data_IF_307804602427
#
_entry.id   IF_307804602427
#
_cell.length_a   1.000
_cell.length_b   1.000
_cell.length_c   1.000
_cell.angle_alpha   90.00
_cell.angle_beta   90.00
_cell.angle_gamma   90.00
#
_symmetry.space_group_name_H-M   'P 1'
#
loop_
_entity.id
_entity.type
_entity.pdbx_description
1 polymer ?
#
# COMPACT_ATOMS: atom_id res chain seq x y z
N UNK A 1 -12.67 21.84 13.38
CA UNK A 1 -12.69 20.66 12.15
C UNK A 1 -11.89 19.49 12.53
N UNK A 2 -12.82 18.21 12.44
CA UNK A 2 -12.45 16.96 12.87
C UNK A 2 -11.08 16.52 11.62
N UNK A 3 -10.16 16.09 11.92
CA UNK A 3 -9.27 16.04 11.13
C UNK A 3 -9.49 14.30 10.76
N UNK A 4 -9.62 14.00 9.71
CA UNK A 4 -9.36 12.71 9.09
C UNK A 4 -8.58 12.09 9.41
N UNK A 5 -8.33 10.93 9.64
CA UNK A 5 -7.28 9.89 9.17
C UNK A 5 -6.75 10.05 8.19
N UNK A 6 -5.41 9.90 7.83
CA UNK A 6 -4.94 9.78 6.77
C UNK A 6 -4.98 8.27 6.02
N UNK A 7 -5.27 8.32 5.01
CA UNK A 7 -4.86 6.95 4.17
C UNK A 7 -3.97 7.00 3.65
N UNK A 8 -2.93 6.00 3.82
CA UNK A 8 -1.59 5.71 3.20
C UNK A 8 -1.68 4.43 2.51
N UNK A 9 -1.68 4.65 1.17
CA UNK A 9 -0.85 3.21 0.58
C UNK A 9 0.22 3.59 0.57
N UNK A 10 0.75 2.38 1.22
CA UNK A 10 2.47 2.01 1.37
C UNK A 10 2.86 1.07 0.97
N UNK A 11 3.38 0.63 -0.26
CA UNK A 11 3.76 -0.76 -0.83
C UNK A 11 4.62 -0.86 -1.55
N UNK A 12 5.50 -1.97 -2.10
CA UNK A 12 6.59 -2.23 -3.03
C UNK A 12 6.17 -2.81 -3.58
N UNK A 13 6.95 -2.62 -5.27
CA UNK A 13 6.70 -3.14 -6.41
C UNK A 13 7.89 -3.41 -7.22
N UNK A 14 8.15 -4.62 -7.85
CA UNK A 14 8.69 -4.35 -9.24
C UNK A 14 9.31 -3.50 -9.91
N UNK A 15 10.30 -3.19 -10.57
CA UNK A 15 10.41 -2.14 -11.18
C UNK A 15 9.49 -2.13 -12.73
N UNK A 16 8.53 -2.82 -13.14
CA UNK A 16 7.54 -3.03 -13.50
C UNK A 16 6.19 -3.15 -13.34
N UNK A 17 6.22 -2.42 -11.80
CA UNK A 17 5.14 -2.33 -11.10
C UNK A 17 3.90 -3.25 -11.15
N UNK A 18 4.71 -4.63 -10.33
CA UNK A 18 4.30 -5.61 -9.99
C UNK A 18 4.20 -5.65 -8.39
N UNK A 19 3.17 -6.04 -8.00
CA UNK A 19 3.12 -6.39 -6.34
C UNK A 19 3.43 -7.74 -6.02
N UNK A 20 3.14 -8.42 -6.79
CA UNK A 20 3.35 -10.43 -6.80
C UNK A 20 3.43 -10.64 -7.98
N UNK A 21 3.33 -12.09 -7.95
CA UNK A 21 3.88 -12.75 -9.11
C UNK A 21 2.47 -13.30 -9.57
N UNK A 22 2.50 -13.57 -10.91
CA UNK A 22 0.51 -13.77 -11.03
C UNK A 22 0.05 -15.19 -10.34
N UNK A 23 0.83 -16.10 -9.50
CA UNK A 23 0.58 -16.93 -8.29
C UNK A 23 0.39 -16.72 -6.44
N UNK A 24 0.48 -15.26 -6.73
CA UNK A 24 0.51 -13.97 -5.65
C UNK A 24 2.04 -14.30 -4.80
N UNK A 25 3.15 -15.05 -5.51
CA UNK A 25 4.24 -14.81 -5.13
C UNK A 25 5.34 -13.41 -4.58
N UNK A 26 5.94 -13.51 -3.53
CA UNK A 26 6.12 -12.59 -2.92
C UNK A 26 8.19 -13.07 -3.00
N UNK A 27 8.46 -14.19 -3.52
CA UNK A 27 10.09 -14.26 -3.53
C UNK A 27 10.72 -13.31 -4.11
N UNK A 28 10.16 -12.60 -5.68
CA UNK A 28 11.06 -11.31 -5.59
C UNK A 28 11.47 -9.93 -5.04
N UNK A 29 10.73 -10.06 -3.55
CA UNK A 29 11.31 -9.11 -3.17
C UNK A 29 12.71 -9.22 -2.13
N UNK A 30 13.39 -8.22 -2.11
CA UNK A 30 14.66 -8.24 -1.75
C UNK A 30 14.32 -8.74 -0.11
N UNK A 31 15.22 -9.59 0.34
CA UNK A 31 15.30 -9.72 1.60
C UNK A 31 16.05 -8.66 2.26
N UNK A 32 15.26 -8.25 2.93
CA UNK A 32 16.17 -6.85 4.18
C UNK A 32 17.49 -7.70 4.68
N UNK A 33 18.56 -6.33 3.71
CA UNK A 33 20.03 -6.93 4.19
C UNK A 33 20.67 -5.61 4.92
N UNK A 34 20.95 -5.54 6.25
CA UNK A 34 21.73 -4.44 6.90
C UNK A 34 20.75 -3.18 7.45
N UNK A 35 21.10 -2.03 7.85
CA UNK A 35 20.25 -1.06 8.11
C UNK A 35 18.93 -0.46 7.47
N UNK A 36 19.01 -1.08 6.50
CA UNK A 36 17.72 0.32 5.45
C UNK A 36 16.54 -0.28 6.20
N UNK A 37 15.53 0.22 6.19
CA UNK A 37 14.46 0.21 6.28
C UNK A 37 13.23 0.71 5.86
N UNK A 38 14.07 1.53 4.31
CA UNK A 38 13.16 2.18 3.39
C UNK A 38 12.02 3.18 4.19
N UNK A 39 12.73 3.82 5.39
CA UNK A 39 11.55 4.77 6.33
C UNK A 39 10.26 3.62 6.49
N UNK A 40 10.32 2.60 6.70
CA UNK A 40 9.55 1.75 7.14
C UNK A 40 9.15 2.50 8.96
N UNK A 41 10.33 2.37 10.40
CA UNK A 41 9.95 2.88 10.86
C UNK A 41 9.43 3.93 11.32
N UNK A 42 9.87 5.08 10.17
CA UNK A 42 9.23 6.55 10.44
C UNK A 42 8.09 6.68 10.22
N UNK A 43 7.43 5.61 8.98
CA UNK A 43 5.74 5.44 8.89
C UNK A 43 5.40 4.71 9.46
N UNK A 44 5.66 3.57 10.01
CA UNK A 44 4.74 2.98 11.01
C UNK A 44 4.56 3.65 12.39
N UNK A 45 5.65 4.38 12.89
CA UNK A 45 5.11 5.14 14.10
C UNK A 45 3.41 6.58 13.80
N UNK A 46 3.43 6.76 12.34
CA UNK A 46 1.76 7.54 12.02
C UNK A 46 0.88 6.97 11.52
N UNK A 47 0.68 5.27 12.04
CA UNK A 47 -0.31 5.08 11.86
C UNK A 47 -0.61 4.03 12.60
N UNK A 48 -2.06 3.68 13.10
CA UNK A 48 -2.36 2.24 14.04
C UNK A 48 -2.76 1.37 13.57
N UNK A 49 -3.50 1.38 12.49
CA UNK A 49 -4.75 0.64 11.86
C UNK A 49 -3.82 0.45 10.52
N UNK A 50 -4.20 -1.24 10.02
CA UNK A 50 -3.92 -1.83 9.11
C UNK A 50 -5.09 -2.23 8.13
N UNK A 51 -4.91 -1.96 6.75
CA UNK A 51 -6.11 -2.84 5.78
C UNK A 51 -5.79 -3.10 5.07
N UNK A 52 -6.53 -4.50 4.94
CA UNK A 52 -5.97 -5.61 4.22
C UNK A 52 -6.90 -6.77 3.00
N UNK A 53 -6.52 -6.35 1.88
CA UNK A 53 -7.27 -7.17 1.16
C UNK A 53 -7.44 -8.68 1.72
N UNK A 54 -8.11 -9.43 1.51
CA UNK A 54 -8.12 -11.01 1.99
C UNK A 54 -7.49 -11.61 1.04
N UNK A 55 -6.96 -11.85 -0.24
CA UNK A 55 -6.52 -12.50 -0.69
C UNK A 55 -4.76 -12.66 -0.21
N UNK A 56 -4.40 -10.58 0.11
CA UNK A 56 -2.95 -10.16 0.60
C UNK A 56 -2.98 -11.02 1.79
N UNK A 57 -3.46 -11.01 2.42
CA UNK A 57 -3.56 -11.43 3.81
C UNK A 57 -3.76 -13.29 4.51
N UNK A 58 -3.94 -13.52 3.03
CA UNK A 58 -4.17 -14.75 2.96
C UNK A 58 -2.83 -15.49 2.76
N UNK A 59 -1.91 -14.61 2.13
CA UNK A 59 -0.58 -14.82 1.66
C UNK A 59 0.61 -14.46 2.68
N UNK A 60 0.13 -13.38 3.53
CA UNK A 60 0.91 -12.89 4.05
C UNK A 60 0.61 -13.38 5.79
N UNK A 61 -0.22 -13.94 5.89
CA UNK A 61 -0.08 -14.47 7.28
C UNK A 61 0.18 -16.16 7.54
N UNK A 62 1.10 -16.21 6.63
CA UNK A 62 1.58 -17.37 6.65
C UNK A 62 3.28 -17.36 7.27
N UNK A 63 3.63 -15.91 7.24
CA UNK A 63 4.63 -15.52 7.67
C UNK A 63 5.50 -15.52 8.92
N UNK A 64 6.18 -15.94 9.83
CA UNK A 64 6.18 -16.62 11.04
C UNK A 64 5.94 -15.68 12.23
N UNK A 65 6.58 -14.23 11.95
CA UNK A 65 6.46 -13.29 12.70
C UNK A 65 5.13 -12.55 12.20
N UNK A 66 4.41 -11.83 13.52
CA UNK A 66 3.43 -11.51 13.87
C UNK A 66 3.81 -9.83 12.93
N UNK A 67 3.43 -9.69 11.31
CA UNK A 67 3.23 -8.21 10.87
C UNK A 67 3.09 -7.03 11.73
N UNK A 68 1.75 -7.02 12.40
CA UNK A 68 1.37 -5.73 12.79
C UNK A 68 1.35 -6.06 14.28
N UNK A 69 2.13 -5.90 15.23
CA UNK A 69 1.24 -7.06 16.77
C UNK A 69 0.72 -5.36 17.38
N UNK A 70 0.79 -4.16 16.88
CA UNK A 70 0.01 -3.30 17.60
C UNK A 70 -0.85 -2.38 17.25
N UNK A 71 -1.49 -3.00 15.56
CA UNK A 71 -2.01 -2.26 15.18
C UNK A 71 -3.52 -3.52 15.06
N UNK A 72 -4.65 -1.99 14.97
CA UNK A 72 -5.83 -2.52 14.21
C UNK A 72 -5.84 -3.18 12.82
N UNK A 73 -6.40 -4.13 12.81
CA UNK A 73 -6.24 -5.37 11.99
C UNK A 73 -7.65 -5.16 10.97
N UNK A 74 -7.77 -5.02 9.94
CA UNK A 74 -8.85 -4.91 8.93
C UNK A 74 -9.03 -5.77 7.99
N UNK A 75 -9.59 -7.07 7.52
CA UNK A 75 -9.24 -7.76 6.25
C UNK A 75 -10.88 -7.83 5.89
N UNK A 76 -10.37 -6.94 4.40
CA UNK A 76 -11.37 -6.65 3.22
C UNK A 76 -12.04 -7.80 2.56
N UNK A 77 -13.20 -8.23 2.47
CA UNK A 77 -13.01 -9.61 1.43
C UNK A 77 -14.36 -8.34 0.15
N UNK A 78 -14.05 -8.63 -1.06
CA UNK A 78 -15.11 -7.87 -1.59
C UNK A 78 -16.46 -8.90 -2.23
N UNK A 79 -16.59 -9.75 -1.17
CA UNK A 79 -17.83 -10.88 -1.13
C UNK A 79 -18.78 -10.28 -0.48
N UNK A 80 -18.20 -9.58 1.12
CA UNK A 80 -19.22 -9.15 2.48
C UNK A 80 -18.93 -7.87 2.43
N UNK A 81 -18.10 -7.79 2.06
CA UNK A 81 -18.06 -5.90 2.47
C UNK A 81 -18.03 -4.77 1.20
N UNK A 82 -18.59 -3.44 1.74
CA UNK A 82 -17.92 -2.66 0.49
C UNK A 82 -17.12 -1.83 1.00
N UNK A 83 -15.48 -2.68 0.67
CA UNK A 83 -14.42 -1.54 1.30
C UNK A 83 -13.91 -0.43 2.02
N UNK A 84 -14.65 0.31 0.38
CA UNK A 84 -14.56 1.73 0.43
C UNK A 84 -15.21 2.73 1.10
N UNK A 85 -16.39 1.86 1.42
CA UNK A 85 -17.27 2.79 2.56
C UNK A 85 -16.84 2.62 4.02
N UNK A 86 -16.38 0.87 4.03
CA UNK A 86 -15.94 0.78 5.52
C UNK A 86 -15.05 1.84 5.71
N UNK A 87 -13.65 2.02 4.78
CA UNK A 87 -12.37 2.78 5.10
C UNK A 87 -12.97 4.32 5.15
N UNK A 88 -13.89 4.29 4.51
CA UNK A 88 -14.38 6.19 4.57
C UNK A 88 -14.92 6.36 5.92
N UNK A 89 -15.83 5.34 6.95
CA UNK A 89 -16.22 5.48 7.77
C UNK A 89 -15.09 5.54 8.76
N UNK A 90 -14.25 4.55 8.74
CA UNK A 90 -12.94 4.40 9.71
C UNK A 90 -11.88 5.35 9.37
N UNK A 91 -11.93 6.48 8.52
CA UNK A 91 -11.13 7.57 8.54
C UNK A 91 -11.58 9.00 9.36
N UNK A 92 -12.81 8.82 9.44
CA UNK A 92 -13.79 9.24 10.47
C UNK A 92 -13.58 9.48 12.01
N UNK A 93 -13.18 8.15 12.24
CA UNK A 93 -13.02 8.02 13.72
C UNK A 93 -11.80 8.43 14.17
N UNK A 94 -11.72 8.23 15.72
CA UNK A 94 -10.27 8.79 16.36
C UNK A 94 -9.07 7.99 16.11
N UNK A 95 -8.33 8.30 15.61
CA UNK A 95 -6.60 7.03 15.35
C UNK A 95 -5.82 8.06 14.77
N UNK A 96 -4.55 7.21 14.83
CA UNK A 96 -3.37 7.79 13.92
C UNK A 96 -3.86 7.40 12.28
N UNK A 97 -3.16 7.07 11.83
CA UNK A 97 -3.65 6.96 10.29
C UNK A 97 -3.44 5.63 9.78
N UNK A 98 -3.73 5.37 8.93
CA UNK A 98 -4.37 4.17 8.24
C UNK A 98 -3.63 3.92 7.34
N UNK A 99 -3.03 2.88 7.24
CA UNK A 99 -2.15 1.68 6.57
C UNK A 99 -2.97 0.74 5.55
N UNK A 100 -3.20 1.62 4.00
CA UNK A 100 -3.22 0.72 3.25
C UNK A 100 -2.35 -0.09 2.63
N UNK A 101 -2.30 -1.54 3.18
CA UNK A 101 -1.43 -2.42 2.56
C UNK A 101 -1.94 -3.32 1.06
N UNK A 102 -2.80 -3.22 0.62
CA UNK A 102 -3.06 -3.91 -0.60
C UNK A 102 -4.26 -5.05 -0.81
N UNK A 103 -4.67 -5.82 -1.59
CA UNK A 103 -3.90 -5.82 -2.97
C UNK A 103 -4.05 -4.74 -3.80
N UNK A 104 -4.15 -5.49 -4.93
CA UNK A 104 -4.18 -4.67 -6.36
C UNK A 104 -5.78 -4.21 -6.15
N UNK A 105 -6.38 -4.84 -6.26
CA UNK A 105 -7.88 -5.05 -6.54
C UNK A 105 -8.34 -3.64 -5.16
N UNK A 106 -7.85 -3.85 -4.26
CA UNK A 106 -8.32 -2.87 -2.92
C UNK A 106 -7.89 -1.40 -3.13
N UNK A 107 -6.32 -1.30 -3.50
CA UNK A 107 -6.10 -0.32 -4.20
C UNK A 107 -6.47 0.11 -5.06
N UNK A 108 -6.95 -0.43 -6.40
CA UNK A 108 -8.06 -0.07 -7.44
C UNK A 108 -9.52 0.90 -6.69
N UNK A 109 -9.70 0.25 -5.93
CA UNK A 109 -11.30 0.90 -5.41
C UNK A 109 -11.32 2.00 -4.77
N UNK A 110 -9.99 1.68 -3.79
CA UNK A 110 -9.92 2.94 -2.97
C UNK A 110 -9.32 4.26 -3.89
N UNK A 111 -8.39 3.95 -4.94
CA UNK A 111 -8.46 5.50 -6.17
C UNK A 111 -9.35 5.60 -6.53
N UNK A 112 -10.38 5.04 -7.13
CA UNK A 112 -11.23 5.18 -7.83
C UNK A 112 -12.82 5.99 -7.00
N UNK A 113 -12.46 5.34 -5.74
CA UNK A 113 -13.21 6.42 -4.58
C UNK A 113 -13.08 7.54 -4.17
N UNK A 114 -10.97 7.98 -4.57
CA UNK A 114 -10.86 9.23 -4.59
C UNK A 114 -10.86 9.32 -2.76
N UNK A 115 -10.51 8.08 -1.71
CA UNK A 115 -10.33 7.90 -0.73
C UNK A 115 -8.55 8.14 0.10
N UNK A 116 -7.88 7.87 -1.18
CA UNK A 116 -6.34 7.90 -0.64
C UNK A 116 -5.70 9.25 -0.48
N UNK A 117 -5.15 9.67 0.46
CA UNK A 117 -4.69 11.03 0.67
C UNK A 117 -3.25 10.95 0.28
N UNK A 118 -2.44 9.76 0.50
CA UNK A 118 -0.89 9.94 0.27
C UNK A 118 -0.63 8.37 -0.43
N UNK A 119 0.71 8.47 -1.35
CA UNK A 119 0.84 7.15 -1.69
C UNK A 119 2.37 7.00 -1.79
N UNK A 120 2.94 5.86 -1.17
CA UNK A 120 4.53 5.68 -1.55
C UNK A 120 4.55 4.66 -1.58
N UNK A 121 5.42 4.57 -2.65
CA UNK A 121 5.63 3.42 -3.53
C UNK A 121 7.21 3.46 -3.69
N UNK A 122 7.38 1.67 -3.13
CA UNK A 122 9.20 1.69 -3.16
C UNK A 122 9.36 0.26 -4.31
N UNK A 123 10.05 0.72 -5.53
CA UNK A 123 10.18 -0.18 -6.77
C UNK A 123 11.57 -0.86 -6.42
N UNK A 124 12.06 -1.90 -6.38
CA UNK A 124 13.10 -2.26 -6.42
C UNK A 124 13.77 -2.78 -8.08
N UNK A 125 14.35 -3.08 -7.97
CA UNK A 125 15.17 -3.42 -9.41
C UNK A 125 14.97 -4.96 -10.07
N UNK A 126 13.94 -5.45 -10.14
CA UNK A 126 13.84 -6.37 -10.36
C UNK A 126 12.36 -6.79 -11.29
N UNK A 127 12.67 -7.29 -12.35
CA UNK A 127 11.65 -7.11 -13.26
C UNK A 127 10.48 -8.29 -13.30
N UNK A 128 9.85 -8.17 -13.22
CA UNK A 128 9.04 -9.60 -13.49
C UNK A 128 8.19 -9.76 -14.78
N UNK A 129 7.70 -9.18 -15.51
CA UNK A 129 7.54 -8.94 -16.78
C UNK A 129 5.96 -9.21 -16.97
N UNK A 130 5.14 -10.11 -15.60
CA UNK A 130 4.07 -9.98 -15.56
C UNK A 130 3.82 -9.86 -14.07
N UNK A 131 2.92 -10.09 -13.60
CA UNK A 131 2.61 -10.11 -11.91
C UNK A 131 0.98 -9.53 -12.02
N UNK A 132 0.60 -9.14 -10.07
CA UNK A 132 -0.41 -8.61 -10.10
C UNK A 132 -0.34 -6.95 -10.11
N UNK A 133 -0.72 -6.44 -10.90
CA UNK A 133 -0.68 -5.02 -11.25
C UNK A 133 -1.10 -4.49 -9.65
N UNK A 134 0.22 -3.21 -9.22
CA UNK A 134 0.09 -2.69 -8.33
C UNK A 134 -1.49 -2.02 -7.74
N UNK A 135 -2.00 -1.19 -9.25
CA UNK A 135 -3.50 -0.25 -9.21
C UNK A 135 -4.42 -1.69 -9.70
N UNK A 136 -4.43 -2.90 -10.02
CA UNK A 136 -5.56 -3.71 -10.10
C UNK A 136 -5.74 -3.63 -11.43
N UNK A 137 -6.75 -3.28 -12.18
CA UNK A 137 -7.44 -3.01 -13.36
C UNK A 137 -6.87 -1.96 -14.10
N UNK A 138 -6.25 -0.85 -13.32
CA UNK A 138 -5.90 0.04 -13.68
C UNK A 138 -4.46 0.23 -14.09
N UNK A 139 -3.91 -0.70 -13.83
CA UNK A 139 -2.31 -0.88 -14.49
C UNK A 139 -1.40 -1.01 -13.05
N UNK A 140 -0.55 -0.60 -13.93
CA UNK A 140 0.71 0.04 -13.12
C UNK A 140 1.45 1.42 -13.08
N UNK A 141 0.39 1.86 -13.78
CA UNK A 141 0.41 3.61 -13.56
C UNK A 141 -0.56 4.61 -12.73
N UNK A 142 0.14 5.20 -12.18
CA UNK A 142 -1.23 6.65 -11.80
C UNK A 142 -2.01 7.03 -12.40
N UNK A 143 -3.18 7.09 -12.42
CA UNK A 143 -4.31 8.41 -13.16
C UNK A 143 -3.54 9.32 -12.73
N UNK A 144 -3.69 10.73 -14.20
CA UNK A 144 -3.32 11.51 -13.81
C UNK A 144 -3.69 12.95 -12.67
N UNK A 145 -4.31 12.13 -11.98
CA UNK A 145 -4.89 13.67 -10.73
C UNK A 145 -3.82 13.02 -9.95
N UNK A 146 -2.82 12.50 -9.81
CA UNK A 146 -1.60 12.22 -8.64
C UNK A 146 -0.27 12.91 -9.25
N UNK A 147 0.37 13.43 -8.28
CA UNK A 147 1.12 13.88 -8.62
C UNK A 147 2.78 13.92 -7.60
N UNK A 148 3.78 13.73 -8.23
CA UNK A 148 4.82 12.89 -7.81
C UNK A 148 5.67 13.96 -7.27
N UNK A 149 5.48 13.79 -5.39
CA UNK A 149 5.87 15.23 -4.85
C UNK A 149 7.41 14.56 -4.21
N UNK A 150 8.23 13.90 -4.23
CA UNK A 150 9.51 13.34 -3.73
C UNK A 150 9.62 11.65 -4.17
N UNK A 151 10.75 11.89 -4.27
CA UNK A 151 11.44 10.63 -5.19
C UNK A 151 12.50 10.82 -4.27
N UNK A 152 13.41 9.62 -3.77
CA UNK A 152 14.72 9.02 -3.26
C UNK A 152 15.29 7.36 -3.78
N UNK A 153 16.61 7.49 -4.01
CA UNK A 153 17.19 6.44 -4.46
C UNK A 153 17.86 5.87 -3.24
N UNK A 154 17.82 4.80 -3.13
CA UNK A 154 18.56 3.59 -2.09
C UNK A 154 19.66 3.09 -2.40
N UNK A 155 20.35 2.96 -1.92
CA UNK A 155 22.08 1.94 -2.33
C UNK A 155 21.57 0.42 -2.80
N UNK A 156 20.86 0.00 -2.63
CA UNK A 156 20.59 -1.34 -3.85
C UNK A 156 19.83 -1.03 -5.25
N UNK A 157 19.18 -0.01 -5.68
CA UNK A 157 18.78 0.38 -6.57
C UNK A 157 17.10 0.47 -6.82
N UNK A 158 17.16 0.66 -5.02
CA UNK A 158 15.34 0.53 -5.04
C UNK A 158 14.83 2.37 -5.35
N UNK A 159 13.94 2.69 -5.77
CA UNK A 159 13.43 4.28 -5.61
C UNK A 159 11.91 3.91 -5.24
N UNK A 160 11.90 4.43 -3.93
CA UNK A 160 10.78 5.11 -3.29
C UNK A 160 10.12 6.38 -3.91
N UNK A 161 9.08 6.81 -3.99
CA UNK A 161 8.46 8.17 -4.80
C UNK A 161 7.56 7.70 -3.89
N UNK A 162 6.86 9.31 -3.20
CA UNK A 162 5.43 9.66 -2.93
C UNK A 162 4.89 10.81 -3.34
N UNK A 163 3.30 10.22 -3.84
CA UNK A 163 2.59 10.94 -4.56
C UNK A 163 1.04 11.19 -3.78
N UNK A 164 0.69 12.49 -3.94
CA UNK A 164 -0.50 13.11 -3.49
C UNK A 164 -1.26 13.68 -4.65
N UNK A 165 -2.63 13.31 -4.11
CA UNK A 165 -3.93 13.75 -5.64
C UNK A 165 -3.35 15.28 -5.63
N UNK A 166 -3.85 15.61 -6.41
CA UNK A 166 -3.55 17.36 -7.47
C UNK A 166 -5.04 17.76 -7.15
N UNK A 167 -6.20 17.22 -7.00
CA UNK A 167 -7.22 17.51 -6.54
C UNK A 167 -7.57 17.48 -5.11
N UNK A 168 -7.87 18.59 -4.23
CA UNK A 168 -8.48 18.51 -2.84
C UNK A 168 -9.84 17.73 -3.06
N UNK A 169 -9.84 16.58 -1.75
CA UNK A 169 -11.10 15.74 -1.36
C UNK A 169 -11.84 16.92 -0.62
#
# INVERSE_FOLDING_TARGET
MSEHRRLTLHIATSSDGFIATTDDGLEWLPQPSGPEDYGMGAFMETVDCVVIGRKTWDVIRHFEEEQFPNFERHILSHSTHDGTAFITELKQKQGKGIWLLGGGILNEECIKANIIDEIVITKFPVELGEGIPVFGALGVELPPQWEKVSQQLFADGGIQSIWTPTIEK
#
